data_IF_853138829917
#
_entry.id   IF_853138829917
#
_cell.length_a   1.000
_cell.length_b   1.000
_cell.length_c   1.000
_cell.angle_alpha   90.00
_cell.angle_beta   90.00
_cell.angle_gamma   90.00
#
_symmetry.space_group_name_H-M   'P 1'
#
loop_
_entity.id
_entity.type
_entity.pdbx_description
1 polymer ?
#
# COMPACT_ATOMS: atom_id res chain seq x y z
N UNK A 1 10.69 23.79 -9.99
CA UNK A 1 9.28 23.47 -9.50
C UNK A 1 9.33 22.32 -10.13
N UNK A 2 10.07 20.88 -8.74
CA UNK A 2 10.54 19.38 -8.84
C UNK A 2 9.03 19.17 -7.89
N UNK A 3 7.95 18.58 -8.84
CA UNK A 3 7.18 17.93 -8.13
C UNK A 3 8.09 16.43 -7.38
N UNK A 4 8.15 16.77 -6.32
CA UNK A 4 8.89 15.26 -5.49
C UNK A 4 7.64 14.70 -4.84
N UNK A 5 7.51 13.37 -6.14
CA UNK A 5 6.32 12.60 -5.82
C UNK A 5 7.17 11.45 -4.30
N UNK A 6 7.34 12.36 -3.20
CA UNK A 6 7.73 11.31 -2.36
C UNK A 6 7.11 10.08 -2.05
N UNK A 7 7.86 9.15 -2.90
CA UNK A 7 7.15 7.31 -2.40
C UNK A 7 7.96 6.80 -1.43
N UNK A 8 6.94 6.61 -0.04
CA UNK A 8 7.32 6.64 0.76
C UNK A 8 7.18 4.66 1.40
N UNK A 9 8.18 3.93 0.97
CA UNK A 9 8.42 3.01 0.73
C UNK A 9 8.11 2.37 2.66
N UNK A 10 6.91 1.70 2.93
CA UNK A 10 7.45 1.11 4.24
C UNK A 10 7.93 0.13 4.52
N UNK A 11 8.99 -0.27 4.41
CA UNK A 11 9.72 -1.90 4.61
C UNK A 11 9.52 -2.50 5.93
N UNK A 12 8.46 -3.14 6.56
CA UNK A 12 8.04 -3.63 7.19
C UNK A 12 6.91 -3.53 7.77
N UNK A 13 5.59 -4.09 7.60
CA UNK A 13 5.02 -4.41 8.44
C UNK A 13 4.32 -6.42 8.38
N UNK A 14 4.77 -6.78 9.55
CA UNK A 14 5.43 -8.16 9.67
C UNK A 14 4.28 -8.50 10.02
N UNK A 15 2.70 -7.98 10.06
CA UNK A 15 1.51 -9.01 10.28
C UNK A 15 0.54 -8.60 9.21
N UNK A 16 0.24 -8.98 8.22
CA UNK A 16 -1.19 -9.70 7.30
C UNK A 16 -1.91 -8.07 7.68
N UNK A 17 -2.20 -8.47 9.10
CA UNK A 17 -3.36 -7.69 9.71
C UNK A 17 -3.13 -6.01 9.71
N UNK A 18 -2.14 -6.09 10.38
CA UNK A 18 -1.24 -4.88 10.30
C UNK A 18 -1.26 -4.12 9.14
N UNK A 19 -0.58 -4.76 7.88
CA UNK A 19 -1.13 -4.30 6.60
C UNK A 19 -2.20 -3.65 6.12
N UNK A 20 -3.52 -4.80 6.02
CA UNK A 20 -4.81 -4.90 5.71
C UNK A 20 -5.35 -3.34 6.13
N UNK A 21 -4.86 -3.26 7.69
CA UNK A 21 -5.87 -2.29 8.52
C UNK A 21 -5.19 -1.24 7.54
N UNK A 22 -4.08 -0.60 8.13
CA UNK A 22 -3.21 0.45 7.39
C UNK A 22 -3.65 0.68 5.79
N UNK A 23 -3.86 -0.31 5.02
CA UNK A 23 -4.31 -0.11 3.28
C UNK A 23 -5.85 0.19 3.47
N UNK A 24 -6.44 -0.12 4.55
CA UNK A 24 -7.87 0.04 4.52
C UNK A 24 -8.28 1.31 5.10
N UNK A 25 -7.49 1.86 6.16
CA UNK A 25 -7.29 3.13 6.70
C UNK A 25 -6.52 4.63 5.61
N UNK A 26 -5.29 4.24 5.03
CA UNK A 26 -5.32 4.94 3.71
C UNK A 26 -5.99 4.88 2.41
N UNK A 27 -6.46 3.61 2.02
CA UNK A 27 -7.71 4.05 1.06
C UNK A 27 -9.20 4.26 1.32
N UNK A 28 -9.38 4.25 3.10
CA UNK A 28 -10.50 4.85 3.28
C UNK A 28 -10.99 6.92 3.19
N UNK A 29 -11.62 6.94 2.21
CA UNK A 29 -11.66 8.79 1.18
C UNK A 29 -10.33 8.68 0.22
N UNK A 30 -10.02 7.72 -0.05
CA UNK A 30 -9.07 7.64 -1.44
C UNK A 30 -9.87 6.86 -2.59
N UNK A 31 -8.91 6.13 -3.39
CA UNK A 31 -9.18 5.51 -4.17
C UNK A 31 -8.36 4.43 -4.35
N UNK A 32 -8.75 3.08 -4.21
CA UNK A 32 -8.04 1.44 -4.27
C UNK A 32 -7.64 1.41 -5.88
N UNK A 33 -6.23 1.47 -6.44
CA UNK A 33 -5.60 1.35 -7.59
C UNK A 33 -5.86 -0.49 -7.73
N UNK A 34 -5.20 -0.97 -6.55
CA UNK A 34 -4.91 -2.44 -6.78
C UNK A 34 -5.69 -2.77 -5.46
N UNK A 35 -6.23 -3.78 -5.28
CA UNK A 35 -6.77 -4.41 -3.72
C UNK A 35 -5.35 -5.10 -3.35
N UNK A 36 -5.13 -5.15 -2.59
CA UNK A 36 -3.88 -5.88 -1.39
C UNK A 36 -4.66 -7.18 -1.14
N UNK A 37 -3.54 -8.17 -1.99
CA UNK A 37 -4.10 -9.58 -2.62
C UNK A 37 -2.46 -10.38 -2.64
N UNK A 38 -2.45 -11.83 -2.48
CA UNK A 38 -1.91 -12.59 -2.99
C UNK A 38 -1.19 -12.26 -4.43
N UNK A 39 0.06 -11.79 -4.78
CA UNK A 39 0.50 -11.85 -6.59
C UNK A 39 0.73 -13.13 -6.65
N UNK A 40 1.39 -13.41 -7.76
CA UNK A 40 1.49 -14.67 -8.62
C UNK A 40 2.41 -15.16 -8.17
N UNK A 41 3.50 -14.30 -7.57
CA UNK A 41 4.96 -14.34 -7.61
C UNK A 41 4.85 -14.64 -5.84
N UNK A 42 3.63 -14.86 -5.25
CA UNK A 42 3.46 -15.40 -3.73
C UNK A 42 4.01 -14.16 -2.88
N UNK A 43 4.56 -12.92 -2.84
CA UNK A 43 4.09 -11.77 -1.89
C UNK A 43 2.76 -11.14 -1.92
N UNK A 44 2.44 -10.57 -1.10
CA UNK A 44 1.22 -9.61 -1.27
C UNK A 44 1.50 -8.17 -1.29
N UNK A 45 0.86 -8.14 -2.61
CA UNK A 45 0.51 -6.50 -2.96
C UNK A 45 -0.87 -5.99 -2.73
N UNK A 46 -0.57 -4.47 -2.67
CA UNK A 46 -1.68 -3.44 -3.04
C UNK A 46 -1.27 -2.18 -3.08
N UNK A 47 -1.84 -1.08 -3.82
CA UNK A 47 -1.77 0.30 -3.90
C UNK A 47 -3.41 0.44 -4.29
N UNK A 48 -3.17 1.97 -3.46
CA UNK A 48 -4.12 2.82 -3.33
C UNK A 48 -3.38 4.32 -3.28
N UNK A 49 -4.10 5.21 -3.27
CA UNK A 49 -3.94 6.72 -3.66
C UNK A 49 -4.87 7.20 -2.14
N UNK A 50 -4.30 8.15 -1.50
CA UNK A 50 -4.81 8.74 -0.52
C UNK A 50 -5.92 9.40 -0.68
N UNK A 51 -6.58 10.53 0.17
CA UNK A 51 -6.98 11.74 0.19
C UNK A 51 -6.52 12.54 0.02
N UNK A 52 -5.46 12.85 -0.07
CA UNK A 52 -4.58 13.89 0.24
C UNK A 52 -3.51 13.36 -1.40
N UNK A 53 -4.00 12.90 -2.19
CA UNK A 53 -3.45 12.41 -3.40
C UNK A 53 -1.94 12.01 -3.83
N UNK A 54 -1.58 11.27 -2.24
CA UNK A 54 -0.32 10.75 -2.33
C UNK A 54 -0.61 8.91 -2.52
N UNK A 55 0.14 8.33 -3.30
CA UNK A 55 0.26 7.11 -3.59
C UNK A 55 0.71 6.42 -3.01
N UNK A 56 0.60 5.37 -2.45
CA UNK A 56 0.43 4.38 -1.12
C UNK A 56 0.96 2.52 -1.85
N UNK A 57 1.93 2.40 -2.04
CA UNK A 57 2.18 0.48 -2.38
C UNK A 57 2.60 0.14 -1.30
N UNK A 58 1.96 -1.18 -1.26
CA UNK A 58 2.26 -2.35 0.03
C UNK A 58 2.74 -3.33 -0.85
N UNK A 59 3.98 -3.76 -0.64
CA UNK A 59 4.84 -4.90 -0.11
C UNK A 59 4.81 -5.62 0.98
N UNK A 60 4.31 -6.86 1.33
CA UNK A 60 4.83 -7.95 2.50
C UNK A 60 5.23 -8.98 1.44
N UNK A 61 5.91 -9.53 1.57
CA UNK A 61 6.48 -10.80 1.35
C UNK A 61 6.28 -12.14 2.78
N UNK A 62 5.54 -13.11 2.34
CA UNK A 62 5.29 -14.26 3.07
C UNK A 62 7.01 -14.43 3.35
N UNK A 63 7.31 -14.57 4.66
CA UNK A 63 8.77 -15.11 4.86
C UNK A 63 8.68 -16.70 5.25
#
# INVERSE_FOLDING_TARGET
MVTLSTYLNFERTTEEEETKHLFDELSAGGKVEQELQVMFWGDYYGSCRDKFGIQWMFNCSEK
#
